data_IF_760999301044
#
_entry.id   IF_760999301044
#
_cell.length_a   1.000
_cell.length_b   1.000
_cell.length_c   1.000
_cell.angle_alpha   90.00
_cell.angle_beta   90.00
_cell.angle_gamma   90.00
#
_symmetry.space_group_name_H-M   'P 1'
#
loop_
_entity.id
_entity.type
_entity.pdbx_description
1 polymer ?
#
# COMPACT_ATOMS: atom_id res chain seq x y z
N UNK A 1 34.94 -5.43 -2.38
CA UNK A 1 33.83 -6.52 -1.93
C UNK A 1 32.57 -6.66 -2.39
N UNK A 2 31.96 -7.61 -2.35
CA UNK A 2 30.32 -7.69 -2.52
C UNK A 2 30.38 -7.71 -1.56
N UNK A 3 29.12 -6.41 -1.80
CA UNK A 3 27.75 -6.04 -0.99
C UNK A 3 27.52 -7.33 -0.24
N UNK A 4 27.22 -7.69 1.08
CA UNK A 4 26.16 -8.25 1.60
C UNK A 4 24.92 -8.21 1.26
N UNK A 5 24.72 -9.21 0.72
CA UNK A 5 23.23 -9.45 0.00
C UNK A 5 22.12 -9.94 1.44
N UNK A 6 21.12 -8.61 1.23
CA UNK A 6 20.80 -8.81 2.73
C UNK A 6 19.17 -8.70 2.04
N UNK A 7 18.50 -10.06 2.11
CA UNK A 7 17.31 -10.26 2.10
C UNK A 7 16.48 -10.40 2.96
N UNK A 8 15.17 -10.18 3.20
CA UNK A 8 13.79 -10.22 4.01
C UNK A 8 13.70 -11.80 4.03
N UNK A 9 13.51 -12.41 5.43
CA UNK A 9 13.49 -13.32 5.50
C UNK A 9 11.70 -14.08 5.31
N UNK A 10 10.65 -13.68 5.04
CA UNK A 10 9.29 -13.29 4.43
C UNK A 10 8.58 -14.10 5.40
N UNK A 11 9.02 -15.04 5.26
CA UNK A 11 7.98 -16.00 6.31
C UNK A 11 8.27 -16.13 7.94
N UNK A 12 9.53 -15.87 8.09
CA UNK A 12 9.66 -15.26 9.46
C UNK A 12 9.14 -13.99 9.82
N UNK A 13 8.76 -12.82 8.83
CA UNK A 13 8.07 -11.90 9.10
C UNK A 13 7.07 -11.65 9.48
N UNK A 14 6.35 -13.19 8.65
CA UNK A 14 4.73 -13.22 8.43
C UNK A 14 4.43 -14.19 9.21
N UNK A 15 5.61 -14.59 10.53
CA UNK A 15 4.80 -15.54 11.57
C UNK A 15 4.00 -15.09 12.42
N UNK A 16 3.06 -15.09 13.70
CA UNK A 16 2.46 -14.66 14.08
C UNK A 16 2.83 -14.14 15.87
N UNK A 17 3.99 -14.58 15.96
CA UNK A 17 4.54 -15.03 17.17
C UNK A 17 5.41 -13.91 17.93
N UNK A 18 5.59 -12.85 17.23
CA UNK A 18 6.40 -11.59 17.43
C UNK A 18 5.25 -10.82 17.89
N UNK A 19 5.73 -9.91 18.89
CA UNK A 19 4.95 -8.52 20.06
C UNK A 19 5.44 -7.53 19.06
N UNK A 20 4.21 -6.81 18.88
CA UNK A 20 5.17 -5.24 18.61
C UNK A 20 5.25 -4.25 19.86
N UNK A 21 6.47 -4.33 19.36
CA UNK A 21 6.98 -2.89 20.51
C UNK A 21 6.03 -1.79 20.36
N UNK A 22 6.20 -0.96 21.97
CA UNK A 22 5.54 -0.28 21.71
C UNK A 22 6.39 1.26 20.87
N UNK A 23 5.41 2.17 19.83
CA UNK A 23 5.88 2.83 18.83
C UNK A 23 6.16 4.34 19.52
N UNK A 24 6.76 5.04 19.13
CA UNK A 24 7.31 6.71 19.88
C UNK A 24 6.19 7.18 19.11
N UNK A 25 5.03 7.87 19.79
CA UNK A 25 3.95 8.75 19.11
C UNK A 25 4.61 10.03 18.56
N UNK A 26 4.38 10.11 16.80
CA UNK A 26 4.89 11.25 16.19
C UNK A 26 3.86 12.26 16.08
N UNK A 27 3.08 12.06 16.45
CA UNK A 27 1.59 13.19 16.34
C UNK A 27 0.74 12.63 16.72
N UNK A 28 -0.98 13.53 16.46
CA UNK A 28 -2.02 12.92 16.65
C UNK A 28 -2.83 13.04 15.68
N UNK A 29 -3.67 12.06 15.23
CA UNK A 29 -4.73 12.08 14.28
C UNK A 29 -5.69 13.22 14.93
N UNK A 30 -6.77 13.80 13.42
CA UNK A 30 -7.81 14.72 13.89
C UNK A 30 -8.67 14.74 15.63
N UNK A 31 -9.03 12.83 15.37
CA UNK A 31 -10.06 12.47 16.51
C UNK A 31 -8.89 12.46 18.10
N UNK A 32 -7.00 12.76 18.00
CA UNK A 32 -6.09 12.76 19.18
C UNK A 32 -5.89 11.44 19.24
N UNK A 33 -6.18 10.07 18.33
CA UNK A 33 -5.57 9.40 18.28
C UNK A 33 -3.78 9.04 18.03
N UNK A 34 -3.20 8.50 18.41
CA UNK A 34 -1.57 8.87 18.30
C UNK A 34 -0.97 8.11 16.99
N UNK A 35 -0.37 8.16 16.83
CA UNK A 35 0.57 8.25 15.41
C UNK A 35 1.54 7.52 15.82
N UNK A 36 1.84 6.37 15.54
CA UNK A 36 3.44 5.49 15.88
C UNK A 36 4.23 5.54 14.92
N UNK A 37 5.39 6.12 15.10
CA UNK A 37 6.56 5.94 14.28
C UNK A 37 8.06 4.86 14.74
N UNK A 38 8.42 4.47 13.82
CA UNK A 38 9.60 3.34 14.19
C UNK A 38 10.90 3.98 13.35
N UNK A 39 11.90 3.61 14.55
CA UNK A 39 13.19 3.79 14.14
C UNK A 39 13.81 3.00 14.53
N UNK A 40 14.79 2.10 13.69
CA UNK A 40 15.24 0.50 13.62
C UNK A 40 16.38 0.47 12.96
N UNK A 41 17.52 0.42 13.65
CA UNK A 41 18.82 -0.11 12.75
C UNK A 41 19.77 1.51 12.63
N UNK A 42 20.62 1.06 12.22
CA UNK A 42 22.02 2.02 12.34
C UNK A 42 22.86 1.95 11.23
N UNK A 43 22.11 1.90 9.98
CA UNK A 43 23.05 1.55 8.48
C UNK A 43 23.19 3.24 8.06
N UNK A 44 23.96 3.06 6.62
CA UNK A 44 23.65 4.21 6.12
C UNK A 44 22.49 4.19 5.05
N UNK A 45 22.08 3.13 4.53
CA UNK A 45 20.88 2.86 3.76
C UNK A 45 19.74 3.09 4.18
N UNK A 46 19.22 4.53 4.20
CA UNK A 46 17.56 4.88 4.82
C UNK A 46 17.02 4.53 4.06
N UNK A 47 15.77 3.74 4.50
CA UNK A 47 14.15 3.30 3.97
C UNK A 47 13.00 3.55 5.14
N UNK A 48 12.54 4.43 4.50
CA UNK A 48 10.55 5.00 5.02
C UNK A 48 10.48 3.90 4.16
N UNK A 49 8.83 3.52 4.98
CA UNK A 49 8.35 2.44 4.86
C UNK A 49 6.71 2.69 5.45
N UNK A 50 5.52 3.91 4.51
CA UNK A 50 4.34 4.02 4.92
C UNK A 50 3.38 2.82 4.83
N UNK A 51 1.89 2.88 5.65
CA UNK A 51 0.83 2.34 4.76
C UNK A 51 -0.43 2.93 5.65
N UNK A 52 -1.29 2.62 5.52
CA UNK A 52 -2.98 3.30 5.63
C UNK A 52 -3.01 4.77 5.08
N UNK A 53 -2.40 5.12 3.88
CA UNK A 53 -2.99 6.17 3.33
C UNK A 53 -4.68 6.44 2.82
N UNK A 54 -5.26 5.15 2.79
CA UNK A 54 -6.26 4.95 2.55
C UNK A 54 -7.20 4.47 3.71
N UNK A 55 -8.48 4.47 4.14
CA UNK A 55 -8.49 3.94 5.76
C UNK A 55 -9.21 2.59 5.29
N UNK A 56 -9.26 2.28 4.11
CA UNK A 56 -10.28 0.98 4.02
C UNK A 56 -8.85 -0.29 3.01
N UNK A 57 -7.53 0.29 3.44
CA UNK A 57 -6.71 -0.57 3.06
C UNK A 57 -5.69 -1.22 4.47
N UNK A 58 -6.05 -2.04 4.64
CA UNK A 58 -6.04 -3.02 5.72
C UNK A 58 -4.53 -3.39 6.16
N UNK A 59 -3.94 -4.03 4.66
CA UNK A 59 -3.13 -5.15 4.80
C UNK A 59 -1.61 -4.88 4.79
N UNK A 60 -1.35 -3.35 4.35
CA UNK A 60 -0.56 -2.86 4.38
C UNK A 60 0.43 -2.34 5.64
N UNK A 61 -0.95 -1.91 6.33
CA UNK A 61 -0.38 -1.72 7.89
C UNK A 61 -0.43 -2.80 8.73
N UNK A 62 -1.27 -4.09 8.92
CA UNK A 62 -0.57 -5.16 8.90
C UNK A 62 0.65 -5.49 8.94
N UNK A 63 0.90 -5.85 8.15
CA UNK A 63 2.35 -6.02 6.87
C UNK A 63 3.16 -5.13 7.86
N UNK A 64 3.40 -3.90 7.89
CA UNK A 64 4.27 -2.86 8.40
C UNK A 64 4.49 -3.65 9.79
N UNK A 65 3.42 -3.81 10.71
CA UNK A 65 3.19 -4.15 12.31
C UNK A 65 4.42 -5.42 12.43
N UNK A 66 3.87 -6.13 11.14
CA UNK A 66 4.97 -7.28 11.29
C UNK A 66 6.22 -7.40 11.07
N UNK A 67 6.30 -6.46 10.03
CA UNK A 67 8.14 -6.14 9.56
C UNK A 67 8.69 -5.36 11.22
N UNK A 68 8.21 -4.44 11.85
CA UNK A 68 8.18 -4.32 12.87
C UNK A 68 8.86 -5.11 13.89
N UNK A 69 8.03 -5.46 14.51
CA UNK A 69 8.24 -6.73 15.61
C UNK A 69 9.68 -7.94 15.05
N UNK A 70 9.18 -8.20 14.04
CA UNK A 70 10.56 -8.84 13.18
C UNK A 70 12.04 -7.96 13.40
N UNK A 71 11.85 -7.02 12.81
CA UNK A 71 12.78 -6.22 13.16
C UNK A 71 13.28 -5.63 14.39
N UNK A 72 12.39 -5.68 15.46
CA UNK A 72 12.93 -5.03 16.68
C UNK A 72 13.11 -5.97 17.43
N UNK A 73 13.02 -7.17 17.19
CA UNK A 73 13.29 -8.55 17.67
C UNK A 73 14.97 -8.86 17.33
N UNK A 74 15.21 -8.81 16.67
CA UNK A 74 16.53 -9.02 15.83
C UNK A 74 17.45 -8.02 17.43
N UNK A 75 18.79 -8.97 16.99
CA UNK A 75 20.27 -8.13 17.59
C UNK A 75 20.74 -6.80 16.76
N UNK A 76 21.40 -6.41 16.73
CA UNK A 76 21.70 -4.82 16.69
C UNK A 76 22.41 -5.00 15.62
N UNK A 77 23.61 -6.19 15.34
CA UNK A 77 24.34 -6.60 14.94
C UNK A 77 23.66 -7.64 13.18
N UNK A 78 22.48 -7.72 13.23
CA UNK A 78 22.24 -8.77 12.64
C UNK A 78 22.13 -7.17 11.29
N UNK A 79 22.04 -8.28 9.56
CA UNK A 79 22.12 -7.24 8.55
C UNK A 79 21.47 -6.30 8.28
N UNK A 80 19.97 -6.60 8.52
CA UNK A 80 19.12 -5.92 8.29
C UNK A 80 19.07 -4.71 9.39
N UNK A 81 19.91 -4.41 10.47
CA UNK A 81 19.41 -3.25 11.31
C UNK A 81 20.86 -2.48 10.93
N UNK A 82 22.49 -3.24 11.03
CA UNK A 82 23.57 -2.93 10.42
C UNK A 82 23.81 -2.11 9.71
N UNK A 83 23.04 -2.48 8.34
CA UNK A 83 23.17 -2.24 6.97
C UNK A 83 21.80 -1.05 6.59
N UNK A 84 21.01 -1.09 7.21
CA UNK A 84 20.04 -0.18 7.24
C UNK A 84 19.19 0.68 8.08
N UNK A 85 18.58 1.85 7.94
CA UNK A 85 17.78 2.63 9.34
C UNK A 85 16.70 2.35 8.35
N UNK A 86 15.51 2.20 9.34
CA UNK A 86 13.94 1.96 8.48
C UNK A 86 13.60 3.30 9.62
N UNK A 87 12.84 3.52 8.77
CA UNK A 87 11.83 4.88 9.15
C UNK A 87 10.61 4.27 8.55
N UNK A 88 9.73 3.63 9.80
CA UNK A 88 8.41 2.68 9.75
C UNK A 88 7.43 3.78 10.41
N UNK A 89 6.16 3.68 9.75
CA UNK A 89 4.53 4.52 10.10
C UNK A 89 3.95 3.17 9.64
N UNK A 90 3.13 2.60 10.61
CA UNK A 90 2.75 0.93 10.09
C UNK A 90 0.82 2.05 9.50
N UNK A 91 0.87 2.89 10.29
CA UNK A 91 -0.37 3.32 10.06
C UNK A 91 -0.67 4.95 10.06
N UNK A 92 -0.84 5.40 8.86
CA UNK A 92 -0.55 7.66 8.88
C UNK A 92 -2.09 7.63 9.15
N UNK A 93 -3.06 7.09 9.34
CA UNK A 93 -4.54 7.24 9.26
C UNK A 93 -5.04 6.52 10.33
N UNK A 94 -5.30 6.48 11.48
CA UNK A 94 -5.71 5.93 12.70
C UNK A 94 -6.92 6.36 12.83
N UNK A 95 -7.96 7.00 12.60
CA UNK A 95 -9.15 7.62 12.36
C UNK A 95 -9.77 6.87 11.90
N UNK A 96 -9.10 6.41 10.30
CA UNK A 96 -9.43 5.53 9.42
C UNK A 96 -9.73 4.24 9.63
N UNK A 97 -8.57 3.90 10.15
CA UNK A 97 -8.37 2.45 10.69
C UNK A 97 -9.71 2.06 11.71
N UNK A 98 -9.65 3.12 12.85
CA UNK A 98 -11.02 2.85 13.91
C UNK A 98 -12.87 2.66 13.24
N UNK A 99 -12.57 3.40 11.84
CA UNK A 99 -14.15 4.06 11.56
C UNK A 99 -14.08 2.10 10.65
N UNK A 100 -13.49 1.43 10.14
CA UNK A 100 -13.46 0.28 9.45
C UNK A 100 -12.91 -0.75 10.04
N UNK A 101 -12.65 -1.22 11.48
CA UNK A 101 -12.74 -1.86 12.38
C UNK A 101 -14.10 -2.94 12.09
N UNK A 102 -14.91 -2.81 12.03
CA UNK A 102 -16.26 -3.35 11.58
C UNK A 102 -16.00 -4.59 10.93
N UNK A 103 -15.40 -4.47 9.73
CA UNK A 103 -15.47 -5.30 8.91
C UNK A 103 -13.62 -5.97 8.18
N UNK A 104 -12.47 -4.79 8.67
CA UNK A 104 -11.14 -5.64 8.49
C UNK A 104 -10.82 -6.28 9.67
N UNK A 105 -11.35 -6.45 10.83
CA UNK A 105 -11.13 -7.33 11.61
C UNK A 105 -11.86 -8.78 11.59
N UNK A 106 -12.97 -8.60 10.99
CA UNK A 106 -13.61 -9.84 10.92
C UNK A 106 -13.27 -10.13 9.38
N UNK A 107 -12.66 -11.39 9.48
CA UNK A 107 -12.52 -12.33 8.48
C UNK A 107 -12.83 -13.52 8.43
N UNK A 108 -12.91 -14.62 7.29
CA UNK A 108 -13.07 -15.78 7.00
C UNK A 108 -11.71 -16.58 6.59
N UNK A 109 -12.16 -18.19 6.92
CA UNK A 109 -11.51 -18.84 6.85
C UNK A 109 -10.80 -19.01 5.00
N UNK A 110 -9.36 -19.09 4.94
CA UNK A 110 -8.76 -19.12 3.45
C UNK A 110 -7.65 -20.28 3.61
N UNK A 111 -7.26 -20.21 2.50
CA UNK A 111 -5.94 -20.99 2.22
C UNK A 111 -5.03 -20.29 1.24
N UNK A 112 -3.77 -19.93 1.57
CA UNK A 112 -2.74 -19.15 0.90
C UNK A 112 -2.18 -20.55 0.02
N UNK A 113 -0.97 -19.65 -1.02
CA UNK A 113 -1.35 -20.40 -2.15
C UNK A 113 -0.34 -21.63 -1.98
N UNK A 114 -0.16 -21.83 -0.70
CA UNK A 114 1.05 -22.61 -0.46
C UNK A 114 -0.38 -24.40 0.32
N UNK A 115 -1.05 -23.82 0.49
CA UNK A 115 -2.22 -24.79 1.27
C UNK A 115 -2.57 -25.03 2.60
N UNK A 116 -1.46 -23.47 2.82
CA UNK A 116 -1.78 -23.60 4.35
C UNK A 116 -3.05 -22.64 4.68
N UNK A 117 -3.62 -23.08 6.03
CA UNK A 117 -4.45 -22.27 6.74
C UNK A 117 -4.09 -20.52 6.99
N UNK A 118 -4.84 -19.77 6.13
CA UNK A 118 -5.12 -18.17 6.66
C UNK A 118 -6.50 -17.71 6.31
N UNK A 119 -6.29 -16.45 6.46
CA UNK A 119 -7.69 -16.11 6.77
C UNK A 119 -7.54 -14.61 5.27
N UNK A 120 -8.93 -14.09 4.86
CA UNK A 120 -9.50 -13.74 4.13
C UNK A 120 -10.60 -12.71 4.57
N UNK A 121 -10.91 -11.17 3.83
CA UNK A 121 -11.81 -10.37 4.48
C UNK A 121 -13.58 -10.87 3.99
N UNK A 122 -14.54 -11.21 4.95
CA UNK A 122 -15.72 -11.09 4.27
C UNK A 122 -16.27 -9.93 2.99
N UNK A 123 -16.79 -10.20 2.30
CA UNK A 123 -17.39 -9.11 1.55
C UNK A 123 -18.60 -8.70 1.65
N UNK A 124 -19.29 -9.37 2.34
CA UNK A 124 -20.50 -8.99 2.71
C UNK A 124 -20.67 -7.97 3.71
N UNK A 125 -19.42 -8.14 4.90
CA UNK A 125 -18.87 -6.98 5.72
C UNK A 125 -18.21 -5.59 5.14
N UNK A 126 -17.58 -6.05 4.42
CA UNK A 126 -16.57 -4.94 3.58
C UNK A 126 -17.66 -3.75 3.03
N UNK A 127 -19.07 -4.47 1.87
CA UNK A 127 -19.73 -3.80 1.12
C UNK A 127 -20.51 -3.35 2.26
N UNK A 128 -21.01 -3.57 3.47
CA UNK A 128 -21.81 -2.53 4.83
C UNK A 128 -21.07 -1.82 5.10
N UNK A 129 -19.55 -1.87 5.36
CA UNK A 129 -19.17 -1.03 6.82
C UNK A 129 -18.05 -0.40 6.39
N UNK A 130 -17.94 -0.22 4.75
CA UNK A 130 -16.68 0.20 4.15
C UNK A 130 -16.70 1.67 3.98
N UNK A 131 -15.70 2.26 4.68
CA UNK A 131 -15.53 4.01 4.68
C UNK A 131 -14.52 4.38 3.67
N UNK A 132 -14.05 4.56 2.95
CA UNK A 132 -13.29 5.63 2.06
C UNK A 132 -13.49 6.85 2.22
N UNK A 133 -12.52 7.62 2.32
CA UNK A 133 -12.52 9.35 2.28
C UNK A 133 -12.74 9.57 0.64
N UNK A 134 -12.95 10.36 0.41
CA UNK A 134 -13.04 11.54 -1.14
C UNK A 134 -11.51 11.64 -1.76
N UNK A 135 -11.13 11.64 -2.80
CA UNK A 135 -9.73 12.14 -3.60
C UNK A 135 -9.60 13.51 -3.20
N UNK A 136 -8.14 13.84 -2.11
CA UNK A 136 -8.23 15.23 -2.10
C UNK A 136 -8.84 15.23 -0.68
N UNK A 137 -9.89 14.39 0.39
CA UNK A 137 -9.45 14.26 1.43
C UNK A 137 -8.73 13.23 2.54
N UNK A 138 -8.40 12.16 1.43
CA UNK A 138 -7.26 11.30 1.77
C UNK A 138 -6.28 11.72 2.34
N UNK A 139 -5.16 11.02 3.03
CA UNK A 139 -3.79 10.79 3.36
C UNK A 139 -2.73 11.02 2.15
N UNK A 140 -2.98 10.05 1.12
CA UNK A 140 -1.96 10.32 0.46
C UNK A 140 -1.51 11.44 -0.50
N UNK A 141 -2.24 12.34 -0.64
CA UNK A 141 -2.26 13.72 -1.73
C UNK A 141 -2.35 14.33 -0.24
N UNK A 142 -2.11 14.83 0.40
CA UNK A 142 -2.04 15.45 1.85
C UNK A 142 -0.72 15.91 2.73
N UNK A 143 0.36 15.40 2.08
CA UNK A 143 1.53 16.03 2.64
C UNK A 143 1.73 17.69 2.51
N UNK A 144 2.57 17.85 3.26
CA UNK A 144 2.66 19.42 3.55
C UNK A 144 3.39 19.99 2.00
N UNK A 145 3.20 21.11 1.17
CA UNK A 145 3.84 22.06 0.24
C UNK A 145 5.31 22.46 0.52
N UNK A 146 5.03 22.78 2.08
CA UNK A 146 6.31 23.13 3.21
C UNK A 146 5.93 23.32 4.36
N UNK A 147 7.24 23.23 4.98
CA UNK A 147 7.35 23.41 6.63
C UNK A 147 5.94 24.34 7.07
N UNK A 148 5.77 25.92 6.54
CA UNK A 148 4.78 26.41 6.77
C UNK A 148 3.32 26.01 6.44
N UNK A 149 2.93 24.65 5.50
CA UNK A 149 2.28 25.03 5.10
C UNK A 149 0.72 24.19 6.50
N UNK A 150 0.14 25.34 7.27
CA UNK A 150 -0.80 24.95 7.94
C UNK A 150 -2.24 24.28 7.55
N UNK A 151 -2.54 24.01 6.28
CA UNK A 151 -3.72 23.64 5.72
C UNK A 151 -3.57 21.79 5.47
N UNK A 152 -1.92 21.34 5.37
CA UNK A 152 -1.79 20.24 5.36
C UNK A 152 -2.87 19.25 6.76
N UNK A 153 -3.52 18.19 6.69
CA UNK A 153 -3.59 17.40 8.13
C UNK A 153 -2.91 17.23 9.08
N UNK A 154 -3.32 17.15 10.41
CA UNK A 154 -2.27 17.04 11.69
C UNK A 154 -1.41 15.62 11.19
N UNK A 155 -1.79 14.77 11.17
CA UNK A 155 -1.49 13.69 10.47
C UNK A 155 -0.45 13.63 9.47
N UNK A 156 -0.66 13.86 8.31
CA UNK A 156 0.29 13.98 7.26
C UNK A 156 1.37 15.41 7.71
N UNK A 157 1.20 16.43 8.53
CA UNK A 157 2.28 17.15 9.15
C UNK A 157 3.28 16.05 10.07
N UNK A 158 2.61 15.40 10.98
CA UNK A 158 3.15 14.27 12.15
C UNK A 158 4.02 13.53 11.42
N UNK A 159 3.62 12.92 9.84
CA UNK A 159 4.38 11.98 9.41
C UNK A 159 5.28 12.49 8.63
N UNK A 160 5.32 14.01 7.58
CA UNK A 160 6.17 14.82 6.89
C UNK A 160 7.35 15.28 8.17
N UNK A 161 7.28 15.61 9.46
CA UNK A 161 8.15 15.68 10.30
C UNK A 161 8.77 14.42 10.37
N UNK A 162 8.42 13.17 10.83
CA UNK A 162 9.14 12.47 11.27
C UNK A 162 10.14 11.73 9.98
N UNK A 163 9.54 11.96 8.71
CA UNK A 163 10.00 11.25 7.29
C UNK A 163 11.81 12.42 7.63
N UNK A 164 11.24 13.71 7.77
CA UNK A 164 12.22 14.62 7.37
C UNK A 164 13.15 14.30 8.32
N UNK A 165 13.28 13.65 9.86
CA UNK A 165 14.17 13.89 10.61
C UNK A 165 15.25 12.23 10.10
N UNK A 166 14.86 11.66 9.02
CA UNK A 166 15.40 10.39 8.25
C UNK A 166 16.20 10.60 6.71
N UNK A 167 16.42 11.68 6.48
CA UNK A 167 16.33 12.08 5.38
C UNK A 167 17.87 12.18 4.54
N UNK A 168 18.46 12.41 3.44
CA UNK A 168 17.41 11.77 2.74
C UNK A 168 17.38 10.39 2.82
N UNK A 169 16.69 9.90 2.04
CA UNK A 169 16.22 8.41 1.66
C UNK A 169 16.30 7.78 0.45
N UNK A 170 17.03 6.32 0.45
CA UNK A 170 17.80 5.74 -0.68
C UNK A 170 16.38 5.13 -1.05
N UNK A 171 14.88 4.46 -0.42
CA UNK A 171 13.74 3.55 -0.63
C UNK A 171 12.66 4.48 0.21
N UNK A 172 11.87 4.88 -0.62
CA UNK A 172 10.42 5.27 -0.15
C UNK A 172 9.23 4.26 -0.47
N UNK A 173 8.69 3.45 0.57
CA UNK A 173 7.52 2.76 -0.09
C UNK A 173 6.43 3.19 0.53
N UNK A 174 4.90 2.88 0.54
CA UNK A 174 3.67 3.59 0.46
C UNK A 174 2.84 2.01 0.33
N UNK A 175 2.53 1.31 1.47
CA UNK A 175 1.68 0.05 1.19
C UNK A 175 0.27 -0.03 1.07
N UNK A 176 0.00 -0.30 0.09
CA UNK A 176 -1.95 0.10 -0.82
C UNK A 176 -2.53 -1.12 -0.40
N UNK A 177 -4.03 -0.80 -0.96
CA UNK A 177 -4.70 -2.37 -1.70
C UNK A 177 -5.66 -1.50 -2.72
N UNK A 178 -6.04 -2.17 -2.94
CA UNK A 178 -7.58 -1.96 -3.85
C UNK A 178 -8.74 -2.71 -3.56
N UNK A 179 -9.61 -2.20 -3.22
CA UNK A 179 -11.24 -3.13 -3.17
C UNK A 179 -10.66 -4.24 -4.32
N UNK A 180 -11.26 -4.31 -5.37
CA UNK A 180 -11.49 -5.53 -5.92
C UNK A 180 -10.34 -5.05 -7.24
N UNK A 181 -9.77 -6.15 -7.64
CA UNK A 181 -8.77 -6.23 -8.98
C UNK A 181 -8.41 -7.45 -9.61
N UNK A 182 -8.14 -7.96 -10.41
CA UNK A 182 -7.84 -9.09 -10.98
C UNK A 182 -6.91 -9.87 -10.34
N UNK A 183 -5.64 -8.97 -9.97
CA UNK A 183 -4.43 -9.44 -9.04
C UNK A 183 -3.59 -8.10 -9.09
N UNK A 184 -2.59 -8.46 -8.02
CA UNK A 184 -1.15 -7.54 -7.37
C UNK A 184 -1.54 -6.22 -8.61
N UNK A 185 -1.02 -5.25 -8.09
CA UNK A 185 -0.26 -4.00 -8.85
C UNK A 185 0.83 -3.48 -7.88
N UNK A 186 1.29 -3.14 -9.09
CA UNK A 186 2.86 -2.06 -8.79
C UNK A 186 3.12 -0.96 -9.34
N UNK A 187 3.55 0.00 -8.76
CA UNK A 187 3.53 1.47 -8.94
C UNK A 187 5.14 1.81 -8.78
N UNK A 188 6.02 1.98 -10.03
CA UNK A 188 7.41 2.91 -9.75
C UNK A 188 7.34 4.38 -10.04
N UNK A 189 8.74 5.13 -9.59
CA UNK A 189 8.82 5.78 -9.77
C UNK A 189 9.53 6.37 -11.07
N UNK A 190 8.70 6.56 -12.02
CA UNK A 190 9.19 6.97 -13.51
C UNK A 190 10.79 7.18 -13.84
N UNK A 191 11.88 8.05 -12.89
CA UNK A 191 12.81 8.55 -13.19
C UNK A 191 13.52 7.03 -12.38
N UNK A 192 12.76 5.70 -12.09
CA UNK A 192 13.76 4.36 -12.04
C UNK A 192 13.66 3.50 -13.24
N UNK A 193 12.34 3.69 -13.83
CA UNK A 193 12.06 2.78 -15.12
C UNK A 193 13.00 1.62 -15.96
N UNK A 194 14.00 2.44 -15.81
CA UNK A 194 15.57 1.65 -16.59
C UNK A 194 16.66 1.26 -15.99
N UNK A 195 16.17 1.20 -14.50
CA UNK A 195 16.60 0.07 -13.19
C UNK A 195 16.22 -0.61 -12.98
N UNK A 196 14.96 -0.85 -13.08
CA UNK A 196 13.68 -1.92 -12.62
C UNK A 196 13.60 -2.89 -13.07
N UNK A 197 14.40 -3.14 -14.55
CA UNK A 197 13.63 -4.11 -15.50
C UNK A 197 14.15 -5.48 -14.82
N UNK A 198 15.04 -5.77 -13.84
CA UNK A 198 15.10 -6.99 -13.16
C UNK A 198 13.88 -7.34 -11.87
N UNK A 199 14.24 -5.91 -11.38
CA UNK A 199 12.92 -5.92 -9.86
C UNK A 199 11.39 -6.64 -10.55
N UNK A 200 10.83 -5.95 -11.90
CA UNK A 200 10.08 -6.45 -12.40
C UNK A 200 9.28 -7.63 -12.74
N UNK A 201 10.60 -8.28 -13.60
CA UNK A 201 10.51 -9.63 -13.95
C UNK A 201 10.67 -11.02 -12.97
N UNK A 202 11.49 -10.22 -11.68
CA UNK A 202 11.50 -11.12 -10.51
C UNK A 202 10.01 -11.46 -9.93
N UNK A 203 9.55 -9.89 -9.66
CA UNK A 203 8.27 -10.13 -8.95
C UNK A 203 6.62 -10.53 -9.77
N UNK A 204 7.23 -10.41 -11.31
CA UNK A 204 6.41 -11.21 -11.83
C UNK A 204 6.20 -12.47 -12.18
N UNK A 205 7.32 -13.01 -11.91
CA UNK A 205 7.64 -14.34 -11.82
C UNK A 205 7.13 -14.99 -10.44
N UNK A 206 6.95 -14.36 -9.28
CA UNK A 206 6.44 -14.34 -7.85
C UNK A 206 5.33 -14.39 -7.60
N UNK A 207 4.88 -13.51 -8.43
CA UNK A 207 3.05 -13.16 -8.48
C UNK A 207 2.50 -14.34 -9.27
N UNK A 208 3.19 -14.98 -10.40
CA UNK A 208 3.08 -16.27 -10.99
C UNK A 208 3.20 -17.92 -10.84
N UNK A 209 3.74 -17.72 -10.13
CA UNK A 209 4.69 -18.73 -8.96
C UNK A 209 3.29 -18.73 -7.69
N UNK A 210 2.84 -17.93 -7.50
CA UNK A 210 1.65 -17.95 -6.26
C UNK A 210 0.41 -18.23 -6.83
N UNK A 211 0.22 -18.49 -8.42
CA UNK A 211 -1.23 -18.60 -9.03
C UNK A 211 -1.93 -17.45 -9.38
N UNK A 212 -1.04 -16.33 -8.98
CA UNK A 212 -2.04 -15.32 -9.80
C UNK A 212 -1.56 -14.29 -10.81
N UNK A 213 -1.78 -13.69 -11.28
CA UNK A 213 -1.67 -13.03 -12.69
C UNK A 213 -1.31 -11.44 -12.19
N UNK A 214 -0.46 -10.84 -12.23
CA UNK A 214 -0.86 -9.29 -12.20
C UNK A 214 -1.68 -8.65 -12.81
N UNK A 215 -2.00 -7.38 -12.09
CA UNK A 215 -3.23 -6.63 -12.86
C UNK A 215 -2.48 -6.08 -13.76
N UNK A 216 -3.29 -6.08 -15.31
CA UNK A 216 -2.22 -5.33 -16.05
C UNK A 216 -3.05 -4.34 -16.58
N UNK A 217 -3.23 -3.26 -16.06
CA UNK A 217 -4.05 -2.44 -16.38
C UNK A 217 -3.47 -1.03 -17.31
N UNK A 218 -3.79 -0.66 -18.72
CA UNK A 218 -3.42 1.01 -18.94
C UNK A 218 -4.24 2.15 -18.77
N UNK A 219 -3.67 3.32 -18.43
CA UNK A 219 -4.97 4.24 -18.10
C UNK A 219 -4.59 5.21 -19.05
N UNK A 220 -3.84 5.14 -19.64
CA UNK A 220 -3.14 5.65 -20.93
C UNK A 220 -3.04 7.49 -20.66
N UNK A 221 -2.24 6.89 -19.26
CA UNK A 221 -1.47 8.50 -18.89
C UNK A 221 -2.56 8.85 -18.20
N UNK A 222 -4.07 8.76 -17.60
CA UNK A 222 -5.03 9.54 -16.95
C UNK A 222 -4.65 9.44 -15.30
N UNK A 223 -4.23 10.79 -14.65
CA UNK A 223 -3.90 10.78 -13.19
C UNK A 223 -2.63 10.70 -13.12
N UNK A 224 -1.81 10.45 -14.28
CA UNK A 224 0.05 9.67 -14.46
C UNK A 224 -0.10 8.26 -14.36
N UNK A 225 -1.25 7.80 -14.21
CA UNK A 225 -0.80 6.23 -14.55
C UNK A 225 -0.58 6.44 -15.86
N UNK A 226 0.90 5.96 -16.01
CA UNK A 226 1.42 5.44 -17.12
C UNK A 226 1.60 3.59 -17.11
N UNK A 227 1.05 2.63 -17.81
CA UNK A 227 1.98 1.28 -18.26
C UNK A 227 3.44 1.27 -18.63
N UNK A 228 4.21 0.59 -17.96
CA UNK A 228 5.62 0.31 -18.09
C UNK A 228 5.83 -0.88 -18.40
N UNK A 229 5.38 -2.00 -18.11
CA UNK A 229 4.63 -3.11 -18.35
C UNK A 229 3.77 -4.17 -17.29
N UNK A 230 3.24 -5.78 -17.77
CA UNK A 230 2.38 -6.40 -17.20
C UNK A 230 2.25 -6.02 -15.51
N UNK A 231 1.31 -5.92 -14.96
CA UNK A 231 1.66 -5.32 -13.71
C UNK A 231 1.82 -4.15 -13.27
N UNK A 232 2.71 -3.56 -13.96
CA UNK A 232 3.50 -2.26 -13.54
C UNK A 232 3.36 -1.01 -14.18
N UNK A 233 2.82 0.17 -13.46
CA UNK A 233 2.87 1.33 -14.34
C UNK A 233 3.75 2.57 -13.45
N UNK A 234 3.62 3.66 -14.17
CA UNK A 234 4.17 4.83 -12.78
C UNK A 234 2.99 5.46 -12.00
N UNK A 235 3.25 5.62 -10.83
CA UNK A 235 2.81 6.16 -9.92
C UNK A 235 2.03 7.45 -9.95
N UNK A 236 0.93 8.19 -8.99
CA UNK A 236 0.23 9.30 -9.86
C UNK A 236 1.17 10.45 -9.03
N UNK A 237 0.81 11.35 -9.51
CA UNK A 237 1.61 12.77 -8.66
C UNK A 237 0.15 13.82 -8.37
N UNK A 238 0.76 14.75 -7.60
CA UNK A 238 -0.51 15.70 -6.76
C UNK A 238 -0.81 16.41 -8.28
N UNK A 239 -0.02 16.80 -9.45
CA UNK A 239 0.09 17.70 -10.76
C UNK A 239 -0.92 16.89 -11.63
N UNK A 240 -0.61 15.35 -11.52
CA UNK A 240 -1.60 14.76 -12.65
C UNK A 240 -3.04 15.03 -12.37
N UNK A 241 -2.66 14.97 -10.55
CA UNK A 241 -4.28 14.55 -10.03
C UNK A 241 -5.15 15.84 -10.42
N UNK A 242 -4.35 17.01 -9.69
CA UNK A 242 -5.25 18.53 -10.05
C UNK A 242 -5.72 18.73 -11.53
N UNK A 243 -4.55 17.98 -13.13
CA UNK A 243 -5.06 18.51 -14.10
C UNK A 243 -6.40 17.91 -14.14
N UNK A 244 -6.04 16.46 -13.92
CA UNK A 244 -7.38 15.48 -14.20
C UNK A 244 -8.44 16.06 -13.86
N UNK A 245 -9.06 16.66 -12.72
CA UNK A 245 -9.71 17.37 -11.63
C UNK A 245 -10.51 18.53 -12.65
N UNK A 246 -9.50 19.71 -13.10
CA UNK A 246 -9.48 20.58 -13.24
C UNK A 246 -10.06 20.73 -15.23
N UNK A 247 -9.65 19.43 -15.86
CA UNK A 247 -10.21 19.63 -17.32
C UNK A 247 -11.68 18.40 -17.05
N UNK A 248 -12.74 18.51 -16.08
CA UNK A 248 -13.51 17.99 -16.11
C UNK A 248 -14.66 18.69 -15.29
N UNK A 249 -13.35 20.04 -14.88
CA UNK A 249 -14.29 21.28 -14.42
C UNK A 249 -14.48 21.18 -12.43
N UNK A 250 -13.74 20.47 -12.20
CA UNK A 250 -14.65 20.31 -10.94
C UNK A 250 -13.00 20.45 -10.04
N UNK A 251 -13.22 21.95 -10.32
CA UNK A 251 -11.87 22.96 -9.53
C UNK A 251 -12.15 23.27 -7.64
N UNK A 252 -12.75 22.67 -7.14
CA UNK A 252 -12.34 22.28 -5.66
C UNK A 252 -12.00 21.21 -5.38
N UNK A 253 -12.46 20.19 -5.90
CA UNK A 253 -11.90 18.64 -5.76
C UNK A 253 -10.16 19.04 -5.86
N UNK A 254 -9.14 19.22 -7.00
CA UNK A 254 -8.48 19.94 -7.11
C UNK A 254 -7.74 20.38 -6.85
N UNK A 255 -8.17 22.12 -5.89
CA UNK A 255 -7.78 22.57 -5.25
C UNK A 255 -7.58 21.91 -3.83
N UNK A 256 -8.05 20.51 -3.30
CA UNK A 256 -7.83 20.09 -2.51
C UNK A 256 -6.62 19.22 -2.33
N UNK A 257 -5.71 18.84 -3.42
CA UNK A 257 -4.59 18.01 -3.95
C UNK A 257 -3.37 18.87 -3.55
N UNK A 258 -2.36 17.92 -2.49
CA UNK A 258 -1.20 18.23 -2.16
C UNK A 258 -0.16 17.17 -2.31
N UNK A 259 1.12 17.55 -2.68
CA UNK A 259 2.15 16.27 -2.73
C UNK A 259 1.73 15.06 -2.23
N UNK A 260 1.84 13.58 -2.37
CA UNK A 260 1.84 12.47 -2.02
C UNK A 260 3.55 12.22 -1.55
N UNK A 261 3.47 11.56 -0.16
CA UNK A 261 4.28 11.18 0.35
C UNK A 261 5.65 10.98 -0.19
N UNK A 262 5.57 10.27 -1.53
CA UNK A 262 6.76 10.09 -2.38
C UNK A 262 7.61 11.42 -2.86
N UNK A 263 6.45 12.14 -3.50
CA UNK A 263 6.60 13.46 -3.65
C UNK A 263 7.41 14.07 -2.66
N UNK A 264 6.76 14.33 -1.39
CA UNK A 264 7.41 14.89 -0.05
C UNK A 264 9.04 14.20 0.12
N UNK A 265 9.17 13.00 0.33
CA UNK A 265 10.12 12.63 0.65
C UNK A 265 11.30 13.03 -0.83
N UNK A 266 10.85 12.79 -1.92
CA UNK A 266 11.87 13.38 -3.31
C UNK A 266 12.23 14.57 -2.74
N UNK A 267 11.22 15.73 -2.26
CA UNK A 267 11.76 17.04 -2.43
C UNK A 267 12.71 17.31 -1.32
N UNK A 268 12.92 16.36 0.15
CA UNK A 268 13.84 16.26 1.04
C UNK A 268 15.27 15.70 0.66
N UNK A 269 15.59 15.71 -0.40
CA UNK A 269 16.98 15.82 -1.74
C UNK A 269 17.24 13.83 -1.55
N UNK A 270 18.07 14.00 -2.34
CA UNK A 270 18.50 12.59 -2.82
C UNK A 270 18.15 12.13 -3.75
N UNK A 271 17.93 10.75 -4.21
CA UNK A 271 17.10 10.12 -5.44
C UNK A 271 17.05 9.04 -4.94
N UNK A 272 15.65 9.06 -3.81
CA UNK A 272 14.84 7.59 -3.46
C UNK A 272 14.43 7.06 -5.09
N UNK A 273 14.52 5.70 -4.43
CA UNK A 273 13.73 4.85 -5.13
C UNK A 273 12.49 4.82 -4.87
N UNK A 274 11.00 6.00 -4.92
CA UNK A 274 9.77 5.48 -4.59
C UNK A 274 8.56 4.41 -5.41
N UNK A 275 7.95 4.04 -4.35
CA UNK A 275 7.19 2.80 -4.84
C UNK A 275 6.18 2.21 -4.28
N UNK A 276 4.90 1.84 -5.07
CA UNK A 276 3.98 1.72 -4.24
C UNK A 276 2.97 0.14 -4.50
N UNK A 277 2.77 -0.76 -3.54
CA UNK A 277 1.85 -1.85 -3.93
C UNK A 277 0.34 -1.82 -3.68
N UNK A 278 -0.33 -2.23 -4.81
CA UNK A 278 -1.88 -2.19 -4.54
C UNK A 278 -2.03 -3.67 -4.75
N UNK A 279 -2.44 -4.16 -3.36
CA UNK A 279 -3.13 -5.73 -3.33
C UNK A 279 -4.78 -5.35 -3.14
N UNK A 280 -5.59 -6.29 -4.02
CA UNK A 280 -6.67 -6.29 -4.51
C UNK A 280 -6.72 -7.21 -3.04
N UNK A 281 -7.92 -6.71 -1.98
CA UNK A 281 -8.71 -7.71 -0.83
C UNK A 281 -9.66 -8.56 -1.55
N UNK A 282 -10.15 -8.47 -2.47
CA UNK A 282 -11.17 -9.19 -3.27
C UNK A 282 -10.13 -9.12 -4.92
N UNK A 283 -9.89 -10.55 -4.83
CA UNK A 283 -9.89 -10.94 -6.50
C UNK A 283 -11.08 -11.40 -7.76
N UNK A 284 -11.23 -10.69 -8.47
CA UNK A 284 -12.84 -10.72 -9.41
C UNK A 284 -11.45 -11.18 -10.84
N UNK A 285 -12.32 -12.24 -11.46
CA UNK A 285 -11.86 -12.03 -13.25
C UNK A 285 -12.27 -11.06 -13.70
N UNK A 286 -11.40 -10.47 -15.21
CA UNK A 286 -12.22 -9.81 -15.78
C UNK A 286 -13.31 -10.45 -16.97
N UNK A 287 -13.88 -10.15 -17.37
CA UNK A 287 -15.01 -10.57 -18.28
C UNK A 287 -14.43 -10.37 -19.91
N UNK A 288 -14.86 -10.56 -20.84
CA UNK A 288 -14.82 -9.90 -22.33
C UNK A 288 -15.00 -9.00 -21.97
N UNK A 289 -13.82 -7.85 -22.58
CA UNK A 289 -14.33 -6.57 -23.40
C UNK A 289 -14.61 -5.48 -21.62
N UNK A 290 -14.08 -5.87 -20.68
CA UNK A 290 -14.18 -5.34 -19.46
C UNK A 290 -12.47 -4.77 -19.63
N UNK A 291 -12.82 -3.21 -18.69
CA UNK A 291 -11.56 -2.15 -18.69
C UNK A 291 -10.54 -3.17 -17.49
N UNK A 292 -11.22 -3.51 -16.60
CA UNK A 292 -10.51 -4.16 -15.05
C UNK A 292 -10.83 -2.80 -14.17
N UNK A 293 -11.35 -1.48 -14.80
CA UNK A 293 -11.38 -0.21 -13.28
C UNK A 293 -12.21 -0.33 -13.01
N UNK A 294 -11.97 0.04 -11.47
CA UNK A 294 -12.81 0.15 -10.09
C UNK A 294 -14.52 0.75 -10.64
N UNK A 295 -14.37 1.35 -11.68
CA UNK A 295 -15.50 2.70 -11.76
C UNK A 295 -16.06 1.69 -13.04
N UNK A 296 -16.02 0.77 -13.11
CA UNK A 296 -16.65 -0.23 -14.53
C UNK A 296 -17.88 -0.13 -13.97
N UNK A 297 -18.46 0.56 -15.05
CA UNK A 297 -20.32 0.08 -15.03
C UNK A 297 -21.14 -1.37 -14.60
N UNK A 298 -20.46 -2.11 -15.67
CA UNK A 298 -20.84 -3.49 -14.67
C UNK A 298 -20.59 -4.17 -13.53
N UNK A 299 -19.48 -3.39 -13.40
CA UNK A 299 -18.97 -4.26 -12.02
C UNK A 299 -19.81 -3.40 -10.99
N UNK A 300 -19.99 -1.92 -11.08
CA UNK A 300 -20.74 -1.37 -10.06
C UNK A 300 -22.11 -2.21 -9.85
N UNK A 301 -22.92 -1.91 -10.76
CA UNK A 301 -24.16 -2.46 -10.78
C UNK A 301 -23.79 -4.17 -9.86
N UNK A 302 -23.33 -4.76 -10.29
CA UNK A 302 -22.85 -5.69 -9.95
C UNK A 302 -22.82 -5.62 -8.45
N UNK A 303 -22.29 -4.69 -7.86
CA UNK A 303 -21.95 -4.75 -6.11
C UNK A 303 -23.21 -3.93 -5.58
N UNK A 304 -23.81 -3.32 -6.32
CA UNK A 304 -24.90 -2.49 -5.78
C UNK A 304 -26.26 -3.37 -5.51
N UNK A 305 -26.26 -4.56 -6.48
CA UNK A 305 -27.18 -5.35 -6.35
C UNK A 305 -27.05 -6.38 -5.18
N UNK A 306 -25.74 -6.99 -4.92
CA UNK A 306 -25.45 -7.69 -4.40
C UNK A 306 -25.32 -7.03 -2.59
N UNK A 307 -24.96 -5.89 -2.52
CA UNK A 307 -25.05 -5.34 -1.26
C UNK A 307 -25.99 -5.22 -0.34
N UNK A 308 -27.31 -5.17 -1.23
CA UNK A 308 -28.50 -5.22 -0.51
C UNK A 308 -29.31 -6.64 -0.08
N UNK A 309 -28.16 -8.01 -0.12
CA UNK A 309 -28.91 -9.25 -0.10
C UNK A 309 -28.46 -9.30 1.38
N UNK A 310 -28.84 -10.91 1.70
CA UNK A 310 -28.41 -11.63 3.13
C UNK A 310 -26.59 -12.17 2.85
N UNK A 311 -26.78 -11.88 3.61
CA UNK A 311 -24.75 -13.13 3.77
C UNK A 311 -24.97 -13.76 2.57
N UNK A 312 -25.23 -15.05 2.90
CA UNK A 312 -25.54 -16.35 2.27
C UNK A 312 -25.56 -16.23 0.81
N UNK A 313 -26.63 -15.31 0.49
CA UNK A 313 -27.04 -14.95 -1.14
C UNK A 313 -25.60 -14.11 -1.52
N UNK A 314 -25.07 -12.93 -0.57
CA UNK A 314 -23.70 -12.52 -1.00
C UNK A 314 -22.56 -13.57 -1.56
N UNK A 315 -22.99 -14.24 -0.80
CA UNK A 315 -21.35 -15.03 -0.93
C UNK A 315 -21.65 -16.10 -2.23
N UNK A 316 -22.63 -16.49 -2.50
CA UNK A 316 -23.28 -17.47 -3.53
C UNK A 316 -22.85 -16.57 -4.98
N UNK A 317 -23.58 -15.52 -4.85
CA UNK A 317 -23.56 -14.18 -6.20
C UNK A 317 -22.11 -14.10 -6.80
N UNK A 318 -21.53 -14.01 -5.01
CA UNK A 318 -19.32 -13.54 -5.16
C UNK A 318 -18.79 -15.12 -5.93
N UNK A 319 -19.35 -15.88 -5.80
CA UNK A 319 -19.05 -17.68 -6.16
C UNK A 319 -18.85 -17.74 -7.31
N UNK A 320 -20.11 -17.10 -7.93
CA UNK A 320 -21.09 -17.62 -9.31
C UNK A 320 -20.04 -16.71 -10.01
N UNK A 321 -20.22 -15.23 -9.31
CA UNK A 321 -19.20 -14.37 -10.67
C UNK A 321 -17.10 -14.85 -10.01
N UNK A 322 -16.71 -15.17 -9.51
CA UNK A 322 -16.07 -15.76 -9.53
C UNK A 322 -14.95 -14.49 -8.56
N UNK A 323 -15.55 -13.83 -7.52
CA UNK A 323 -15.28 -12.82 -7.04
C UNK A 323 -14.71 -13.88 -5.67
N UNK A 324 -13.45 -13.46 -5.01
CA UNK A 324 -13.36 -14.01 -3.63
C UNK A 324 -12.29 -13.21 -2.92
N UNK A 325 -12.19 -13.48 -1.93
CA UNK A 325 -11.25 -12.76 -0.50
C UNK A 325 -9.66 -13.23 -1.62
N UNK A 326 -8.38 -12.52 -1.33
CA UNK A 326 -7.23 -12.84 -1.43
C UNK A 326 -6.99 -13.09 -0.05
N UNK A 327 -6.24 -14.12 0.17
CA UNK A 327 -5.78 -14.69 1.02
C UNK A 327 -4.61 -13.17 1.97
N UNK A 328 -4.70 -13.17 3.23
CA UNK A 328 -4.26 -11.68 3.82
C UNK A 328 -2.46 -12.31 3.44
N UNK A 329 -1.99 -13.40 4.19
CA UNK A 329 -0.83 -13.92 3.79
C UNK A 329 -0.17 -13.58 2.67
N UNK A 330 -0.70 -13.78 1.71
CA UNK A 330 -0.38 -13.46 0.49
C UNK A 330 0.03 -12.14 0.19
N UNK A 331 -0.98 -11.71 0.38
CA UNK A 331 -1.13 -9.97 0.10
C UNK A 331 0.20 -9.60 0.57
N UNK A 332 0.33 -9.79 2.11
CA UNK A 332 1.82 -9.06 2.90
C UNK A 332 2.61 -9.97 2.21
N UNK A 333 2.77 -11.02 1.93
CA UNK A 333 3.91 -12.12 1.07
C UNK A 333 4.44 -11.10 -0.11
N UNK A 334 3.63 -10.53 -1.02
CA UNK A 334 3.61 -9.71 -2.09
C UNK A 334 4.46 -8.15 -2.16
N UNK A 335 3.76 -7.69 -0.96
CA UNK A 335 4.13 -6.62 -0.52
C UNK A 335 5.45 -6.09 -0.11
N UNK A 336 5.90 -7.58 1.03
CA UNK A 336 7.10 -8.17 1.35
C UNK A 336 8.21 -8.61 0.23
N UNK A 337 7.93 -9.24 -0.66
CA UNK A 337 8.90 -9.88 -1.92
C UNK A 337 8.97 -8.66 -2.96
N UNK A 338 8.10 -7.22 -3.05
CA UNK A 338 8.14 -6.04 -3.70
C UNK A 338 9.06 -5.25 -2.83
N UNK A 339 9.37 -5.33 -1.62
CA UNK A 339 10.17 -4.41 -0.79
C UNK A 339 11.65 -5.12 -0.94
N UNK A 340 11.55 -6.09 -0.94
CA UNK A 340 12.63 -7.13 -0.68
C UNK A 340 13.74 -6.71 -1.95
N UNK A 341 13.14 -7.07 -3.22
CA UNK A 341 13.65 -6.59 -4.96
C UNK A 341 13.73 -5.45 -4.82
N UNK A 342 13.33 -4.11 -4.00
CA UNK A 342 13.76 -3.04 -4.34
C UNK A 342 14.56 -2.82 -3.34
N UNK A 343 14.43 -3.13 -2.08
CA UNK A 343 16.47 -3.10 -1.48
C UNK A 343 17.71 -3.16 -2.37
N UNK A 344 17.21 -4.99 -3.26
CA UNK A 344 18.26 -5.01 -4.51
C UNK A 344 18.85 -3.70 -5.57
N UNK A 345 17.70 -3.00 -5.72
CA UNK A 345 17.83 -1.94 -6.50
C UNK A 345 18.90 -0.96 -5.87
N UNK A 346 18.64 -0.35 -4.69
CA UNK A 346 19.27 0.89 -4.13
C UNK A 346 20.37 0.69 -3.14
N UNK A 347 20.84 -0.66 -3.67
CA UNK A 347 22.23 -1.05 -3.16
C UNK A 347 23.38 -0.92 -4.28
#
# INVERSE_FOLDING_TARGET
MRALRVYLPIEQILSPDLALPSGRPIGHSREGRDIAGYVLGRGDLHVSLIGGCHADEPVGPAMLRRLVAFLAARPVEDSLLSAITWYVVPHVNPDGEARNAAWSEATLPAVDYQGREDRAFDLFLYLRHVVRERPGDDMEFGFPRDPSDSGARPENRAVASFLAGGAPFHLHASFHGMGFASGPWFLIEPAWIDRTGRLRDSLRAKVRAMGYRPFDMDRGGEKGFHRIDEGFTTRPNSRAMIAWFEERGDTETAGKFRPSSMEYVRSLGGDPFTMVSEMPLFLRPLEPGETGRPDDPRFRAFLDRIAARSPTEVRAEAERAGVRGMPIRDQMRLQLAFLDEALEVVR
#
